data_IF_823415391263
#
_entry.id   IF_823415391263
#
_cell.length_a   1.000
_cell.length_b   1.000
_cell.length_c   1.000
_cell.angle_alpha   90.00
_cell.angle_beta   90.00
_cell.angle_gamma   90.00
#
_symmetry.space_group_name_H-M   'P 1'
#
loop_
_entity.id
_entity.type
_entity.pdbx_description
1 polymer ?
#
# COMPACT_ATOMS: atom_id res chain seq x y z
N UNK A 1 -24.24 20.82 0.27
CA UNK A 1 -22.83 20.50 -0.22
C UNK A 1 -22.71 20.82 -1.73
N UNK A 2 -21.50 20.78 -1.93
CA UNK A 2 -21.10 20.77 -3.57
C UNK A 2 -20.72 19.26 -3.70
N UNK A 3 -21.06 19.24 -5.19
CA UNK A 3 -21.86 17.49 -5.21
C UNK A 3 -19.84 17.01 -5.77
N UNK A 4 -19.01 18.16 -6.33
CA UNK A 4 -17.67 17.86 -6.43
C UNK A 4 -16.84 17.25 -5.54
N UNK A 5 -17.41 17.94 -3.81
CA UNK A 5 -16.91 17.64 -2.85
C UNK A 5 -16.87 15.92 -2.56
N UNK A 6 -17.66 15.07 -2.49
CA UNK A 6 -18.54 13.97 -2.51
C UNK A 6 -17.72 12.89 -3.76
N UNK A 7 -17.30 13.63 -4.79
CA UNK A 7 -16.92 13.00 -5.90
C UNK A 7 -14.76 12.54 -5.01
N UNK A 8 -15.01 13.80 -4.39
CA UNK A 8 -13.12 13.43 -3.86
C UNK A 8 -13.10 12.51 -2.89
N UNK A 9 -14.10 12.15 -2.40
CA UNK A 9 -13.80 11.33 -0.93
C UNK A 9 -14.44 9.67 -1.30
N UNK A 10 -14.32 9.51 -2.89
CA UNK A 10 -14.81 8.00 -3.21
C UNK A 10 -13.97 7.07 -2.47
N UNK A 11 -12.89 7.59 -3.15
CA UNK A 11 -11.34 6.80 -2.34
C UNK A 11 -11.07 6.29 -0.83
N UNK A 12 -11.41 7.48 0.32
CA UNK A 12 -11.89 6.56 1.61
C UNK A 12 -13.14 6.16 1.68
N UNK A 13 -14.52 6.86 1.24
CA UNK A 13 -15.26 5.90 1.23
C UNK A 13 -15.05 4.13 0.91
N UNK A 14 -14.50 3.98 -0.02
CA UNK A 14 -14.36 2.46 -0.90
C UNK A 14 -13.41 1.80 0.48
N UNK A 15 -12.30 2.68 0.76
CA UNK A 15 -11.19 2.24 1.76
C UNK A 15 -11.94 1.95 3.33
N UNK A 16 -13.35 2.12 3.57
CA UNK A 16 -13.98 2.08 4.97
C UNK A 16 -13.04 3.17 5.85
N UNK A 17 -12.06 4.24 5.05
CA UNK A 17 -11.65 5.23 5.85
C UNK A 17 -12.53 6.55 6.74
N UNK A 18 -14.15 6.62 6.79
CA UNK A 18 -14.77 7.66 6.80
C UNK A 18 -15.40 7.44 7.98
N UNK A 19 -15.28 8.64 8.64
CA UNK A 19 -16.79 8.53 9.74
C UNK A 19 -18.28 8.00 9.39
N UNK A 20 -18.99 7.24 10.71
CA UNK A 20 -20.31 6.67 10.12
C UNK A 20 -21.28 7.99 9.38
N UNK A 21 -20.65 9.35 10.07
CA UNK A 21 -21.64 10.40 9.66
C UNK A 21 -21.38 10.89 8.33
N UNK A 22 -19.87 10.78 7.67
CA UNK A 22 -20.33 11.12 6.21
C UNK A 22 -20.51 9.77 5.27
N UNK A 23 -20.45 8.59 6.02
CA UNK A 23 -20.71 7.42 5.17
C UNK A 23 -22.18 8.01 4.50
N UNK A 24 -23.11 8.05 5.91
CA UNK A 24 -24.45 8.59 5.88
C UNK A 24 -24.45 9.58 4.29
N UNK A 25 -24.04 10.62 4.65
CA UNK A 25 -24.07 11.75 4.16
C UNK A 25 -23.97 11.59 2.78
N UNK A 26 -22.79 10.67 2.31
CA UNK A 26 -22.67 10.43 1.00
C UNK A 26 -23.28 9.50 0.14
N UNK A 27 -23.63 8.65 1.11
CA UNK A 27 -25.24 7.10 0.74
C UNK A 27 -26.32 8.13 0.45
N UNK A 28 -26.64 9.10 1.17
CA UNK A 28 -28.06 10.71 0.97
C UNK A 28 -27.64 11.14 -0.86
N UNK A 29 -26.26 11.75 -0.77
CA UNK A 29 -25.87 12.19 -1.92
C UNK A 29 -25.68 11.37 -3.01
N UNK A 30 -25.13 9.97 -3.31
CA UNK A 30 -25.42 9.42 -3.97
C UNK A 30 -26.97 8.77 -4.34
N UNK A 31 -27.88 8.88 -3.78
CA UNK A 31 -29.01 8.68 -3.67
C UNK A 31 -30.07 9.72 -4.92
N UNK A 32 -29.35 10.86 -5.01
CA UNK A 32 -29.70 11.76 -6.09
C UNK A 32 -28.43 12.19 -7.26
N UNK A 33 -27.42 11.75 -7.18
CA UNK A 33 -26.62 11.55 -7.98
C UNK A 33 -25.70 9.95 -8.51
N UNK A 34 -26.68 9.73 -9.65
CA UNK A 34 -26.61 8.41 -10.40
C UNK A 34 -24.51 8.25 -10.58
N UNK A 35 -24.18 8.83 -10.97
CA UNK A 35 -22.86 9.34 -11.16
C UNK A 35 -22.05 8.96 -9.71
N UNK A 36 -22.16 9.58 -8.77
CA UNK A 36 -21.64 9.45 -7.74
C UNK A 36 -21.72 7.64 -7.25
N UNK A 37 -23.12 7.46 -7.23
CA UNK A 37 -23.60 6.11 -6.59
C UNK A 37 -22.82 5.10 -7.27
N UNK A 38 -22.69 5.22 -8.84
CA UNK A 38 -21.64 4.36 -9.90
C UNK A 38 -20.19 3.91 -9.50
N UNK A 39 -20.04 5.70 -8.93
CA UNK A 39 -17.90 5.42 -8.07
C UNK A 39 -17.61 4.83 -7.43
N UNK A 40 -19.02 5.02 -6.80
CA UNK A 40 -19.13 4.94 -4.97
C UNK A 40 -18.78 3.26 -5.01
N UNK A 41 -19.64 2.45 -6.08
CA UNK A 41 -20.32 1.02 -5.61
C UNK A 41 -18.42 0.47 -6.35
N UNK A 42 -18.72 0.70 -7.82
CA UNK A 42 -17.33 0.25 -8.15
C UNK A 42 -16.28 0.02 -7.53
N UNK A 43 -15.32 1.19 -6.98
CA UNK A 43 -14.40 1.16 -6.45
C UNK A 43 -14.38 0.39 -4.79
N UNK A 44 -15.92 0.29 -4.22
CA UNK A 44 -16.25 -0.59 -3.16
C UNK A 44 -16.39 -2.01 -3.37
N UNK A 45 -16.30 -2.51 -4.40
CA UNK A 45 -16.24 -3.42 -5.06
C UNK A 45 -15.09 -3.74 -5.39
N UNK A 46 -14.33 -3.07 -5.73
CA UNK A 46 -13.17 -3.17 -6.39
C UNK A 46 -12.01 -3.44 -4.84
N UNK A 47 -11.69 -2.62 -4.21
CA UNK A 47 -11.33 -2.72 -3.13
C UNK A 47 -11.72 -3.88 -2.48
N UNK A 48 -12.91 -4.25 -2.14
CA UNK A 48 -13.30 -5.45 -1.39
C UNK A 48 -12.74 -6.88 -2.03
N UNK A 49 -12.85 -6.93 -3.28
CA UNK A 49 -12.10 -8.35 -3.80
C UNK A 49 -10.62 -7.91 -3.61
N UNK A 50 -9.96 -7.12 -3.54
CA UNK A 50 -8.52 -7.03 -3.54
C UNK A 50 -8.24 -7.10 -1.72
N UNK A 51 -9.17 -6.46 -1.04
CA UNK A 51 -9.43 -6.66 0.23
C UNK A 51 -9.69 -8.24 0.66
N UNK A 52 -10.09 -9.34 -0.23
CA UNK A 52 -10.52 -10.61 0.11
C UNK A 52 -9.49 -11.44 -0.40
N UNK A 53 -8.23 -10.94 -1.42
CA UNK A 53 -7.22 -11.99 -1.81
C UNK A 53 -6.09 -12.56 -0.85
N UNK A 54 -5.94 -13.68 -0.36
CA UNK A 54 -4.97 -14.11 0.46
C UNK A 54 -3.83 -12.83 -0.07
N UNK A 55 -3.42 -12.94 1.27
CA UNK A 55 -1.79 -12.49 1.68
C UNK A 55 -0.87 -13.45 0.72
N UNK A 56 0.16 -12.11 0.02
CA UNK A 56 1.22 -12.89 -0.56
C UNK A 56 1.87 -13.59 0.52
N UNK A 57 2.07 -14.92 0.46
CA UNK A 57 2.83 -15.90 1.36
C UNK A 57 4.35 -15.18 1.30
N UNK A 58 5.06 -15.41 1.97
CA UNK A 58 6.29 -14.46 2.33
C UNK A 58 7.76 -15.93 2.71
N UNK A 59 7.90 -16.70 1.47
CA UNK A 59 8.45 -17.74 1.74
C UNK A 59 9.76 -17.17 2.49
N UNK A 60 10.48 -18.55 2.48
CA UNK A 60 12.04 -18.40 3.37
C UNK A 60 12.41 -17.88 2.38
N UNK A 61 12.45 -18.18 0.31
CA UNK A 61 13.30 -17.57 -0.43
C UNK A 61 13.39 -15.70 -0.56
N UNK A 62 11.91 -15.73 -0.44
CA UNK A 62 11.55 -14.23 -1.01
C UNK A 62 12.40 -13.34 0.44
N UNK A 63 12.29 -14.25 1.91
CA UNK A 63 12.69 -12.98 2.69
C UNK A 63 14.77 -13.50 2.76
N UNK A 64 15.60 -14.08 1.99
CA UNK A 64 16.59 -14.35 1.44
C UNK A 64 17.02 -13.71 0.87
N UNK A 65 16.05 -13.32 -0.37
CA UNK A 65 16.33 -12.55 -1.56
C UNK A 65 16.65 -10.83 -1.07
N UNK A 66 15.18 -10.70 -0.23
CA UNK A 66 15.06 -9.04 0.50
C UNK A 66 16.48 -8.68 1.26
N UNK A 67 16.99 -9.74 2.26
CA UNK A 67 17.63 -9.77 3.00
C UNK A 67 19.15 -9.37 2.29
N UNK A 68 19.10 -10.00 1.13
CA UNK A 68 20.79 -9.98 0.43
C UNK A 68 20.62 -8.49 -0.48
N UNK A 69 19.69 -8.06 -0.82
CA UNK A 69 19.54 -6.83 -1.42
C UNK A 69 19.63 -5.89 -0.46
N UNK A 70 19.18 -6.17 0.81
CA UNK A 70 19.57 -4.76 2.05
C UNK A 70 20.76 -4.88 2.27
N UNK A 71 21.71 -5.87 2.27
CA UNK A 71 22.73 -6.28 2.49
C UNK A 71 24.34 -5.70 1.61
N UNK A 72 23.82 -6.09 0.48
CA UNK A 72 23.83 -5.56 -0.93
C UNK A 72 23.96 -3.95 -0.97
N UNK A 73 22.96 -3.82 -0.78
CA UNK A 73 22.67 -1.87 -0.66
C UNK A 73 23.60 -0.97 0.60
N UNK A 74 23.39 -1.84 1.46
CA UNK A 74 24.00 -1.42 2.44
C UNK A 74 25.17 -1.28 2.49
N UNK A 75 26.10 -1.73 1.51
CA UNK A 75 27.26 -1.82 1.41
C UNK A 75 28.20 -0.86 0.60
N UNK A 76 27.85 0.15 0.28
CA UNK A 76 28.72 1.61 -0.58
C UNK A 76 28.18 2.50 0.29
N UNK A 77 29.61 3.04 0.96
CA UNK A 77 29.81 4.33 0.69
C UNK A 77 31.57 4.19 -0.04
N UNK A 78 31.96 4.86 -1.53
CA UNK A 78 32.46 4.65 -2.42
C UNK A 78 33.69 5.33 -1.76
N UNK A 79 33.83 5.70 -0.73
CA UNK A 79 35.10 6.36 -0.16
C UNK A 79 35.40 5.77 2.18
N UNK A 80 36.26 5.09 1.16
CA UNK A 80 37.76 4.51 2.24
C UNK A 80 38.34 3.66 1.26
N UNK A 81 39.20 4.10 0.78
CA UNK A 81 40.74 3.08 0.09
C UNK A 81 40.92 1.82 1.22
N UNK A 82 41.51 0.83 0.89
CA UNK A 82 41.87 -0.04 1.69
C UNK A 82 40.86 -1.07 2.46
N UNK A 83 40.08 -1.59 1.67
CA UNK A 83 39.50 -2.43 2.59
C UNK A 83 39.37 -3.89 1.46
N UNK A 84 40.55 -4.52 0.99
CA UNK A 84 40.65 -5.45 0.92
C UNK A 84 41.01 -6.79 1.89
N UNK A 85 41.73 -6.16 2.83
CA UNK A 85 41.95 -7.04 4.29
C UNK A 85 41.03 -7.12 4.97
N UNK A 86 39.86 -6.44 5.09
CA UNK A 86 38.37 -7.11 6.15
C UNK A 86 37.44 -7.86 5.65
N UNK A 87 38.21 -8.32 4.39
CA UNK A 87 37.01 -9.58 3.74
C UNK A 87 37.50 -10.84 4.34
N UNK A 88 38.51 -10.74 4.75
CA UNK A 88 38.94 -12.61 5.29
C UNK A 88 38.58 -12.61 6.59
N UNK A 89 37.90 -12.08 7.51
CA UNK A 89 37.69 -12.46 8.98
C UNK A 89 36.43 -12.40 9.58
N UNK A 90 35.17 -12.13 8.37
CA UNK A 90 33.50 -12.45 8.19
C UNK A 90 33.15 -13.76 8.33
N UNK A 91 33.99 -14.55 7.67
CA UNK A 91 33.35 -15.70 7.58
C UNK A 91 33.38 -16.70 8.28
N UNK A 92 34.46 -16.79 9.44
CA UNK A 92 34.75 -17.49 10.55
C UNK A 92 34.40 -16.94 11.98
N UNK A 93 32.73 -16.60 12.39
CA UNK A 93 32.08 -16.95 13.31
C UNK A 93 30.83 -17.04 13.48
#
# INVERSE_FOLDING_TARGET
MNNAFYHKLVDMYAGDELSEELVAEMDTAASTDPNLRLEMDSLRRTVRVLKSLDDPELSDVCAQRILRKILDDAQVPADMGDMAAARQYRLFR
#
